data_IF_537543728892
#
_entry.id   IF_537543728892
#
_cell.length_a   1.000
_cell.length_b   1.000
_cell.length_c   1.000
_cell.angle_alpha   90.00
_cell.angle_beta   90.00
_cell.angle_gamma   90.00
#
_symmetry.space_group_name_H-M   'P 1'
#
loop_
_entity.id
_entity.type
_entity.pdbx_description
1 polymer ?
#
# COMPACT_ATOMS: atom_id res chain seq x y z
N UNK A 1 14.18 -12.40 29.90
CA UNK A 1 13.00 -13.04 28.91
C UNK A 1 13.47 -12.29 28.12
N UNK A 2 13.44 -13.75 27.42
CA UNK A 2 13.58 -13.57 25.72
C UNK A 2 12.56 -12.90 25.28
N UNK A 3 12.46 -11.73 24.67
CA UNK A 3 10.93 -11.12 23.82
C UNK A 3 10.68 -12.07 22.81
N UNK A 4 10.16 -12.86 22.98
CA UNK A 4 9.21 -13.58 21.90
C UNK A 4 9.23 -12.70 20.63
N UNK A 5 10.05 -12.72 19.32
CA UNK A 5 10.34 -12.20 17.96
C UNK A 5 8.66 -12.09 17.25
N UNK A 6 8.19 -11.25 17.13
CA UNK A 6 7.29 -10.99 16.30
C UNK A 6 7.17 -9.50 15.69
N UNK A 7 7.26 -10.02 13.81
CA UNK A 7 7.17 -8.43 13.47
C UNK A 7 6.23 -7.74 12.79
N UNK A 8 6.92 -6.70 13.35
CA UNK A 8 5.39 -5.31 13.24
C UNK A 8 5.12 -5.50 11.72
N UNK A 9 3.32 -5.73 11.16
CA UNK A 9 2.89 -4.99 10.38
C UNK A 9 2.45 -4.00 10.41
N UNK A 10 3.01 -2.82 9.39
CA UNK A 10 2.92 -1.62 9.20
C UNK A 10 2.06 -1.58 7.92
N UNK A 11 0.93 -0.90 8.56
CA UNK A 11 -0.04 -0.51 7.57
C UNK A 11 -0.24 0.89 7.16
N UNK A 12 -0.41 1.13 5.85
CA UNK A 12 -0.97 2.60 5.47
C UNK A 12 -2.31 3.33 5.76
N UNK A 13 -2.19 4.51 6.30
CA UNK A 13 -3.10 5.70 7.11
C UNK A 13 -2.90 6.51 6.25
N UNK A 14 -3.74 6.71 5.04
CA UNK A 14 -4.57 7.41 3.98
C UNK A 14 -5.00 8.74 4.91
N UNK A 15 -5.93 8.58 6.20
CA UNK A 15 -6.40 9.22 6.79
C UNK A 15 -7.58 8.71 7.99
N UNK A 16 -7.96 9.26 9.23
CA UNK A 16 -8.35 8.74 9.65
C UNK A 16 -9.19 6.97 10.23
N UNK A 17 -10.01 7.00 8.82
CA UNK A 17 -10.87 6.58 8.18
C UNK A 17 -10.08 4.89 8.29
N UNK A 18 -9.17 5.11 7.15
CA UNK A 18 -7.93 4.05 6.05
C UNK A 18 -7.76 3.60 7.84
N UNK A 19 -6.90 4.56 8.54
CA UNK A 19 -6.42 3.76 10.46
C UNK A 19 -7.38 2.83 10.68
N UNK A 20 -8.69 3.32 10.80
CA UNK A 20 -9.28 2.28 11.86
C UNK A 20 -9.67 1.13 11.51
N UNK A 21 -9.65 1.26 9.99
CA UNK A 21 -9.31 -0.27 9.52
C UNK A 21 -8.30 -1.12 9.35
N UNK A 22 -7.57 -0.70 8.92
CA UNK A 22 -5.97 -1.18 9.36
C UNK A 22 -6.01 -1.34 10.36
N UNK A 23 -6.03 -1.06 11.58
CA UNK A 23 -5.83 -1.49 12.98
C UNK A 23 -6.88 -2.38 13.07
N UNK A 24 -8.19 -2.31 12.87
CA UNK A 24 -9.06 -3.45 13.12
C UNK A 24 -8.81 -4.97 12.03
N UNK A 25 -8.38 -4.98 11.08
CA UNK A 25 -7.86 -5.73 10.30
C UNK A 25 -6.48 -6.59 10.53
N UNK A 26 -5.78 -5.73 11.97
CA UNK A 26 -4.65 -6.62 12.31
C UNK A 26 -3.31 -5.72 11.90
N UNK A 27 -3.24 -4.62 11.61
CA UNK A 27 -1.96 -4.01 11.55
C UNK A 27 -1.96 -3.82 13.18
N UNK A 28 -0.51 -3.79 13.36
CA UNK A 28 0.54 -3.64 14.79
C UNK A 28 1.11 -2.11 14.64
N UNK A 29 1.15 -1.22 13.89
CA UNK A 29 1.63 0.00 13.29
C UNK A 29 0.84 0.63 12.08
N UNK A 30 0.48 2.17 11.83
CA UNK A 30 0.58 2.51 10.80
C UNK A 30 1.28 3.72 10.52
N UNK A 31 1.55 3.93 9.87
CA UNK A 31 2.22 5.02 9.17
C UNK A 31 1.29 6.41 8.52
N UNK A 32 1.41 7.50 9.02
CA UNK A 32 1.18 8.65 8.41
C UNK A 32 1.46 9.99 8.12
N UNK A 33 0.86 10.62 7.07
CA UNK A 33 2.10 12.01 6.45
C UNK A 33 1.66 13.09 7.22
N UNK A 34 2.84 13.52 7.50
CA UNK A 34 2.85 14.99 7.94
C UNK A 34 2.09 16.03 6.95
N UNK A 35 1.45 16.54 7.65
CA UNK A 35 1.12 17.65 6.31
C UNK A 35 1.79 18.65 5.74
N UNK A 36 1.53 18.53 4.33
CA UNK A 36 3.17 19.66 3.30
C UNK A 36 4.21 18.96 4.12
N UNK A 37 4.97 18.25 4.77
CA UNK A 37 6.15 17.84 4.78
C UNK A 37 6.32 16.32 4.38
N UNK A 38 5.23 15.68 3.72
CA UNK A 38 5.28 13.83 3.59
C UNK A 38 5.40 13.68 1.88
N UNK A 39 5.89 12.79 1.33
CA UNK A 39 5.53 12.40 0.35
C UNK A 39 4.05 12.19 -0.12
N UNK A 40 3.27 12.38 -1.15
CA UNK A 40 2.12 12.62 -0.94
C UNK A 40 1.46 13.15 -0.39
N UNK A 41 1.40 14.66 -0.21
CA UNK A 41 1.13 15.87 0.86
C UNK A 41 -0.03 16.15 0.02
N UNK A 42 -0.41 15.69 -1.01
CA UNK A 42 -1.83 16.13 -1.94
C UNK A 42 -2.95 15.81 -1.33
N UNK A 43 -2.44 14.16 -1.22
CA UNK A 43 -3.57 13.02 -1.19
C UNK A 43 -3.77 12.56 0.16
N UNK A 44 -2.73 13.84 0.96
CA UNK A 44 -3.13 13.39 2.41
C UNK A 44 -3.99 13.67 3.50
N UNK A 45 -4.70 12.38 3.66
CA UNK A 45 -6.09 13.19 4.47
C UNK A 45 -5.94 13.41 6.12
N UNK A 46 -5.19 13.40 6.42
CA UNK A 46 -4.46 13.63 7.99
C UNK A 46 -3.87 15.95 7.13
N UNK A 47 -4.86 16.38 7.60
CA UNK A 47 -5.01 17.98 7.51
C UNK A 47 -3.76 18.52 7.93
N UNK A 48 -4.62 18.55 9.17
CA UNK A 48 -3.74 19.52 10.21
C UNK A 48 -3.36 18.09 11.75
N UNK A 49 -2.80 19.26 12.56
CA UNK A 49 -2.09 18.50 14.25
C UNK A 49 -3.41 18.21 14.50
N UNK A 50 -4.53 18.28 14.53
CA UNK A 50 -5.52 17.85 15.27
C UNK A 50 -5.73 16.71 14.67
N UNK A 51 -5.56 16.16 13.70
CA UNK A 51 -6.25 15.33 12.59
C UNK A 51 -4.86 14.32 13.22
N UNK A 52 -3.77 14.64 13.31
CA UNK A 52 -2.61 13.61 13.47
C UNK A 52 -2.74 13.67 15.20
N UNK A 53 -2.90 14.34 15.97
CA UNK A 53 -3.09 14.02 17.60
C UNK A 53 -4.37 13.28 17.93
N UNK A 54 -5.20 13.08 17.14
CA UNK A 54 -6.40 12.26 16.68
C UNK A 54 -6.48 10.93 16.45
N UNK A 55 -5.28 10.68 15.59
CA UNK A 55 -4.98 9.31 15.08
C UNK A 55 -3.83 8.70 16.07
N UNK A 56 -2.71 9.58 16.56
CA UNK A 56 -2.10 9.00 17.61
C UNK A 56 -2.74 8.86 19.20
N UNK A 57 -3.71 9.37 19.42
CA UNK A 57 -5.08 8.90 21.01
C UNK A 57 -5.53 7.39 20.19
N UNK A 58 -6.08 7.52 19.27
CA UNK A 58 -6.53 6.01 18.66
C UNK A 58 -5.49 5.23 18.73
N UNK A 59 -4.18 5.17 18.00
CA UNK A 59 -3.47 4.34 17.97
C UNK A 59 -2.86 3.51 19.90
N UNK A 60 -2.70 4.69 20.05
CA UNK A 60 -2.31 4.17 21.58
C UNK A 60 -3.75 3.86 22.36
N UNK A 61 -4.44 3.95 22.36
CA UNK A 61 -5.74 3.82 23.34
C UNK A 61 -6.31 2.37 22.57
N UNK A 62 -5.44 1.63 21.58
CA UNK A 62 -5.68 0.14 21.15
C UNK A 62 -4.02 -0.67 21.86
N UNK A 63 -3.30 0.17 22.19
CA UNK A 63 -2.11 -0.48 22.10
C UNK A 63 -1.19 -0.22 20.81
N UNK A 64 -1.51 0.37 19.94
CA UNK A 64 -1.13 0.38 18.73
C UNK A 64 -0.11 1.32 18.45
N UNK A 65 1.03 1.47 17.40
CA UNK A 65 1.96 2.85 16.86
C UNK A 65 1.70 3.51 15.79
N UNK A 66 2.07 4.64 16.31
CA UNK A 66 1.48 5.75 14.96
C UNK A 66 2.94 6.25 14.71
N UNK A 67 3.62 5.63 13.27
CA UNK A 67 5.02 6.20 12.87
C UNK A 67 4.57 7.27 11.86
N UNK A 68 4.81 8.91 12.40
CA UNK A 68 4.75 9.67 11.35
C UNK A 68 5.75 10.20 10.63
N UNK A 69 5.52 10.01 8.81
CA UNK A 69 6.14 10.33 7.71
C UNK A 69 6.16 12.14 7.27
N UNK A 70 7.59 12.36 7.51
CA UNK A 70 7.93 13.34 7.55
C UNK A 70 9.34 13.21 6.31
N UNK A 71 9.43 12.68 5.33
CA UNK A 71 9.97 11.98 4.11
C UNK A 71 10.76 13.09 3.17
N UNK A 72 10.04 14.24 3.25
CA UNK A 72 10.36 15.50 2.06
C UNK A 72 12.12 15.65 2.09
N UNK A 73 12.89 15.79 0.78
CA UNK A 73 14.12 16.33 0.89
C UNK A 73 13.67 17.80 0.56
N UNK A 74 14.16 18.58 1.98
CA UNK A 74 13.91 19.79 1.44
C UNK A 74 14.50 20.08 0.92
N UNK A 75 14.38 21.55 0.06
CA UNK A 75 14.92 22.67 -0.42
C UNK A 75 15.26 23.70 0.57
N UNK A 76 15.87 24.32 0.70
CA UNK A 76 16.33 25.34 0.97
C UNK A 76 15.19 26.30 1.97
N UNK A 77 14.55 26.90 0.61
CA UNK A 77 13.48 28.07 0.74
C UNK A 77 12.48 27.11 1.62
N UNK A 78 12.79 25.76 2.16
CA UNK A 78 11.21 24.81 3.02
C UNK A 78 12.12 24.27 4.03
N UNK A 79 13.50 24.61 5.18
CA UNK A 79 13.92 24.45 6.21
C UNK A 79 13.46 24.61 7.12
N UNK A 80 13.49 26.33 7.28
CA UNK A 80 12.76 26.50 8.48
C UNK A 80 11.64 26.48 9.08
N UNK A 81 10.48 26.63 7.46
CA UNK A 81 8.87 26.23 7.93
C UNK A 81 8.96 24.28 8.36
N UNK A 82 9.89 23.64 7.64
CA UNK A 82 9.78 22.10 7.77
C UNK A 82 10.11 21.55 9.18
N UNK A 83 11.24 23.22 9.86
CA UNK A 83 12.23 22.51 11.38
C UNK A 83 11.21 22.88 12.20
N UNK A 84 10.15 24.03 12.12
CA UNK A 84 8.77 24.42 12.82
C UNK A 84 7.55 23.68 13.18
N UNK A 85 7.06 23.12 11.46
CA UNK A 85 6.35 22.22 11.62
C UNK A 85 6.80 20.69 12.34
N UNK A 86 7.56 20.51 12.12
CA UNK A 86 8.45 19.01 13.10
C UNK A 86 8.38 19.40 14.41
N UNK A 87 8.97 20.36 15.36
CA UNK A 87 8.56 20.39 16.65
C UNK A 87 7.35 20.68 17.20
N UNK A 88 6.46 21.01 16.19
CA UNK A 88 4.90 20.90 16.56
C UNK A 88 4.54 19.37 16.51
N UNK A 89 4.81 19.03 16.16
CA UNK A 89 4.39 17.31 15.27
C UNK A 89 5.09 16.30 16.78
N UNK A 90 6.20 16.98 16.87
CA UNK A 90 6.87 15.88 17.92
C UNK A 90 6.07 15.79 19.11
N UNK A 91 5.25 16.99 19.79
CA UNK A 91 4.78 17.03 20.91
C UNK A 91 3.84 16.54 21.03
N UNK A 92 2.99 15.98 19.78
CA UNK A 92 1.86 14.80 19.61
C UNK A 92 2.35 13.43 20.64
N UNK A 93 3.76 13.10 20.19
CA UNK A 93 4.34 11.85 20.86
C UNK A 93 3.70 10.89 19.82
N UNK A 94 4.30 10.83 18.44
CA UNK A 94 4.46 9.41 17.32
C UNK A 94 5.14 8.52 18.04
N UNK A 95 5.09 7.55 17.79
CA UNK A 95 6.25 6.72 18.19
C UNK A 95 7.54 6.58 17.13
N UNK A 96 7.28 7.01 16.44
CA UNK A 96 8.68 7.31 15.16
C UNK A 96 8.39 8.07 14.27
N UNK A 97 9.48 9.05 14.02
CA UNK A 97 9.64 9.73 12.90
C UNK A 97 10.34 9.25 11.49
N UNK A 98 9.20 9.11 10.48
CA UNK A 98 10.02 7.99 8.96
C UNK A 98 10.46 9.54 8.31
N UNK A 99 12.50 9.71 8.71
CA UNK A 99 12.80 10.56 7.77
C UNK A 99 13.88 9.96 6.44
N UNK A 100 14.19 11.20 5.66
CA UNK A 100 15.02 10.81 4.05
C UNK A 100 16.16 11.81 4.52
N UNK A 101 15.79 13.03 5.05
CA UNK A 101 17.35 14.58 4.76
C UNK A 101 18.01 13.98 6.05
N UNK A 102 19.20 13.87 5.74
CA UNK A 102 20.18 13.96 6.68
C UNK A 102 20.39 15.60 8.17
N UNK A 103 20.00 16.33 7.22
CA UNK A 103 20.23 17.56 7.77
C UNK A 103 19.30 18.23 8.72
N UNK A 104 17.76 17.11 8.48
CA UNK A 104 16.61 17.10 9.40
C UNK A 104 16.82 15.83 10.26
N UNK A 105 17.30 14.93 9.95
CA UNK A 105 17.80 13.71 11.28
C UNK A 105 18.79 14.60 12.15
N UNK A 106 19.78 14.78 11.63
CA UNK A 106 20.43 15.74 13.23
C UNK A 106 19.45 16.74 13.48
N UNK A 107 19.01 17.58 12.74
CA UNK A 107 17.82 18.80 13.67
C UNK A 107 17.27 17.87 14.87
N UNK A 108 16.29 16.80 13.99
CA UNK A 108 15.91 15.81 15.30
C UNK A 108 16.18 15.59 16.69
N UNK A 109 17.15 14.74 16.60
CA UNK A 109 18.48 14.83 17.54
C UNK A 109 18.44 15.43 17.97
N UNK A 110 18.66 16.69 17.99
CA UNK A 110 18.69 17.56 19.16
C UNK A 110 17.40 18.52 19.39
N UNK A 111 16.42 18.41 18.98
CA UNK A 111 15.38 19.16 19.24
C UNK A 111 14.14 17.72 19.61
N UNK A 112 14.21 17.10 19.23
CA UNK A 112 13.56 16.05 19.45
C UNK A 112 13.87 14.40 20.15
N UNK A 113 14.80 14.73 20.84
CA UNK A 113 15.92 13.10 20.97
C UNK A 113 15.13 11.98 21.46
N UNK A 114 13.88 12.07 22.25
CA UNK A 114 13.18 10.93 22.68
C UNK A 114 12.50 9.97 21.27
N UNK A 115 12.14 10.90 20.27
CA UNK A 115 11.41 10.25 18.99
C UNK A 115 12.53 9.23 18.20
N UNK A 116 12.34 8.16 18.18
CA UNK A 116 13.05 7.36 17.28
C UNK A 116 12.82 7.40 15.96
N UNK A 117 14.09 7.69 15.38
CA UNK A 117 14.10 7.77 13.34
C UNK A 117 14.08 6.62 12.56
N UNK A 118 13.21 6.62 12.15
CA UNK A 118 13.10 5.17 11.22
C UNK A 118 13.35 5.84 9.66
N UNK A 119 14.83 5.61 8.98
CA UNK A 119 14.97 6.01 7.96
C UNK A 119 14.06 5.93 6.69
N UNK A 120 13.94 6.86 5.87
CA UNK A 120 13.01 6.42 4.74
C UNK A 120 13.61 5.75 3.36
N UNK A 121 13.07 5.11 2.83
CA UNK A 121 13.42 3.84 2.14
C UNK A 121 13.95 4.91 0.57
N UNK A 122 13.98 6.63 0.93
CA UNK A 122 14.10 7.91 -0.26
C UNK A 122 15.99 7.52 0.11
N UNK A 123 16.48 7.52 1.19
CA UNK A 123 17.37 6.96 1.33
C UNK A 123 18.70 6.30 1.04
N UNK A 124 17.95 5.16 -0.08
CA UNK A 124 17.98 4.19 -0.77
C UNK A 124 19.59 3.27 -0.38
N UNK A 125 19.25 3.14 0.56
CA UNK A 125 19.99 1.86 1.56
C UNK A 125 20.36 0.72 0.97
N UNK A 126 21.38 0.33 0.57
CA UNK A 126 21.43 -1.00 -0.19
C UNK A 126 22.99 -2.14 0.31
N UNK A 127 23.22 -1.20 0.90
CA UNK A 127 24.42 -2.42 1.81
C UNK A 127 24.55 -2.33 3.22
N UNK A 128 25.68 -2.71 3.98
CA UNK A 128 26.24 -2.64 5.24
C UNK A 128 26.71 -1.18 5.45
N UNK A 129 27.40 -1.06 4.74
CA UNK A 129 28.06 0.23 5.18
C UNK A 129 27.63 1.65 5.51
N UNK A 130 26.55 1.55 4.03
CA UNK A 130 25.69 2.67 4.39
C UNK A 130 24.68 2.45 5.70
N UNK A 131 24.35 1.06 5.95
CA UNK A 131 23.35 1.18 7.08
C UNK A 131 24.20 1.20 8.60
N UNK A 132 25.22 0.85 8.66
CA UNK A 132 26.14 1.46 9.69
C UNK A 132 26.03 2.85 9.72
N UNK A 133 26.47 3.29 8.57
CA UNK A 133 26.75 4.83 8.68
C UNK A 133 25.36 5.94 9.64
N UNK A 134 24.08 5.38 8.90
CA UNK A 134 22.92 5.49 9.59
C UNK A 134 22.77 5.48 10.72
N UNK A 135 23.26 4.02 11.35
CA UNK A 135 23.37 3.75 12.84
C UNK A 135 24.18 4.72 13.53
N UNK A 136 25.13 4.93 12.71
CA UNK A 136 26.20 5.96 13.74
C UNK A 136 25.08 7.24 13.82
N UNK A 137 24.84 7.70 12.81
CA UNK A 137 23.70 9.04 13.21
C UNK A 137 22.35 8.99 13.62
N UNK A 138 22.46 7.76 14.60
CA UNK A 138 21.22 7.55 15.69
C UNK A 138 20.19 7.20 14.65
N UNK A 139 19.69 6.32 14.15
CA UNK A 139 19.14 6.19 12.99
C UNK A 139 19.11 4.41 13.76
N UNK A 140 17.37 4.23 13.98
CA UNK A 140 17.57 3.09 15.31
C UNK A 140 16.25 2.09 14.27
N UNK A 141 16.08 2.43 13.23
CA UNK A 141 15.22 1.21 12.21
C UNK A 141 15.38 1.99 10.44
N UNK A 142 15.88 1.11 9.74
CA UNK A 142 15.78 1.20 8.11
C UNK A 142 14.94 0.81 7.00
N UNK A 143 14.03 1.60 6.63
CA UNK A 143 13.05 1.17 5.29
C UNK A 143 14.08 0.69 4.45
N UNK A 144 14.43 -0.94 4.15
CA UNK A 144 15.35 -1.03 3.23
C UNK A 144 14.69 -0.75 1.38
N UNK A 145 15.81 -0.34 0.48
CA UNK A 145 15.55 -0.34 -0.38
C UNK A 145 14.94 -1.90 -1.14
N UNK A 146 13.40 -1.65 -1.84
CA UNK A 146 13.26 -2.99 -3.10
C UNK A 146 13.75 -3.83 -3.58
N UNK A 147 14.86 -3.34 -4.23
CA UNK A 147 15.84 -3.64 -4.94
C UNK A 147 16.58 -5.12 -4.46
N UNK A 148 16.89 -5.36 -3.22
CA UNK A 148 17.57 -5.29 -2.13
C UNK A 148 17.15 -7.25 -2.30
N UNK A 149 18.00 -8.42 -2.62
CA UNK A 149 17.90 -9.59 -2.36
C UNK A 149 17.83 -10.30 -1.03
N UNK A 150 17.28 -11.00 -0.25
CA UNK A 150 16.97 -11.47 1.30
C UNK A 150 18.33 -11.72 1.75
N UNK A 151 19.48 -12.26 0.39
CA UNK A 151 21.11 -12.44 1.26
C UNK A 151 21.64 -11.63 1.44
N UNK A 152 21.36 -10.38 1.18
CA UNK A 152 21.62 -9.04 0.80
C UNK A 152 21.10 -8.52 2.66
N UNK A 153 19.86 -8.45 2.36
CA UNK A 153 19.47 -8.49 3.59
C UNK A 153 19.49 -8.65 4.87
N UNK A 154 20.22 -9.99 4.86
CA UNK A 154 20.76 -10.61 5.88
C UNK A 154 22.21 -10.52 6.25
N UNK A 155 22.75 -10.39 5.01
CA UNK A 155 24.51 -9.47 5.17
C UNK A 155 24.09 -8.52 6.40
N UNK A 156 23.52 -7.20 5.59
CA UNK A 156 23.00 -5.89 6.78
C UNK A 156 22.69 -6.17 7.81
N UNK A 157 21.60 -7.29 8.47
CA UNK A 157 21.44 -7.49 9.18
C UNK A 157 22.50 -8.01 10.15
N UNK A 158 23.18 -8.76 9.56
CA UNK A 158 24.41 -9.11 10.52
C UNK A 158 25.30 -8.16 11.00
N UNK A 159 25.85 -7.66 9.88
CA UNK A 159 26.47 -6.40 10.17
C UNK A 159 26.46 -5.01 11.29
N UNK A 160 25.06 -5.35 11.22
CA UNK A 160 24.38 -4.17 11.68
C UNK A 160 23.49 -4.50 12.89
N UNK A 161 24.10 -5.20 14.17
CA UNK A 161 23.41 -5.42 14.88
C UNK A 161 22.68 -4.35 15.76
N UNK A 162 22.00 -4.72 16.01
CA UNK A 162 20.37 -3.89 17.03
C UNK A 162 19.88 -2.86 16.46
N UNK A 163 20.04 -3.20 14.95
CA UNK A 163 19.33 -1.97 13.39
C UNK A 163 18.11 -2.80 13.10
N UNK A 164 17.47 -2.05 13.53
CA UNK A 164 15.92 -2.56 12.98
C UNK A 164 15.99 -2.69 11.71
N UNK A 165 15.24 -3.80 10.79
CA UNK A 165 15.07 -3.57 9.28
C UNK A 165 14.20 -3.51 9.20
N UNK A 166 13.41 -2.86 8.21
CA UNK A 166 11.91 -2.40 7.27
C UNK A 166 12.09 -3.36 6.01
N UNK A 167 10.87 -3.59 5.26
CA UNK A 167 10.91 -4.27 3.92
C UNK A 167 9.60 -4.23 3.59
N UNK A 168 9.46 -3.64 2.76
CA UNK A 168 8.31 -3.27 1.82
C UNK A 168 7.44 -4.65 1.04
N UNK A 169 6.33 -5.16 1.51
CA UNK A 169 6.13 -6.74 0.99
C UNK A 169 5.05 -6.53 0.35
N UNK A 170 4.00 -5.23 0.05
CA UNK A 170 2.93 -4.65 -0.89
C UNK A 170 2.93 -3.85 -1.46
N UNK A 171 1.81 -3.42 -2.14
CA UNK A 171 1.90 -1.89 -3.10
C UNK A 171 2.44 -1.66 -4.35
N UNK A 172 2.45 -0.56 -4.76
CA UNK A 172 2.66 0.07 -5.40
C UNK A 172 4.38 0.34 -5.91
N UNK A 173 5.16 0.04 -7.05
CA UNK A 173 6.35 0.09 -7.10
C UNK A 173 6.95 1.26 -7.69
N UNK A 174 7.77 1.98 -7.76
CA UNK A 174 8.53 3.22 -8.71
C UNK A 174 9.32 2.27 -9.46
N UNK A 175 9.30 2.71 -10.92
CA UNK A 175 10.33 2.57 -11.73
C UNK A 175 11.47 2.75 -11.63
N UNK A 176 11.44 3.73 -10.93
CA UNK A 176 12.97 4.64 -10.42
C UNK A 176 13.07 4.10 -8.72
N UNK A 177 14.84 4.06 -8.32
CA UNK A 177 14.89 3.32 -7.83
C UNK A 177 14.59 3.89 -6.54
N UNK A 178 14.16 2.92 -5.79
CA UNK A 178 13.70 3.37 -4.62
C UNK A 178 13.10 4.91 -4.30
N UNK A 179 11.88 5.31 -5.52
CA UNK A 179 11.43 6.43 -5.22
C UNK A 179 12.15 7.55 -5.89
N UNK A 180 13.07 7.55 -6.32
CA UNK A 180 14.29 8.70 -6.55
C UNK A 180 14.07 9.10 -8.36
N UNK A 181 12.67 9.93 -8.06
CA UNK A 181 12.06 9.81 -9.33
C UNK A 181 12.01 11.41 -9.90
N UNK A 182 13.08 11.31 -11.43
CA UNK A 182 12.45 12.48 -12.13
C UNK A 182 11.55 12.75 -12.94
N UNK A 183 10.86 11.83 -13.25
CA UNK A 183 9.75 11.63 -14.67
C UNK A 183 8.39 12.85 -14.33
N UNK A 184 7.78 12.75 -13.44
CA UNK A 184 6.47 13.57 -13.23
C UNK A 184 7.30 15.14 -13.09
N UNK A 185 8.22 15.40 -12.34
CA UNK A 185 9.38 16.94 -12.44
C UNK A 185 9.17 17.39 -14.01
N UNK A 186 9.84 16.28 -14.89
CA UNK A 186 10.18 16.52 -16.07
C UNK A 186 8.91 16.78 -17.33
N UNK A 187 7.58 15.85 -17.52
CA UNK A 187 6.46 15.95 -17.53
C UNK A 187 5.82 17.30 -17.48
N UNK A 188 5.73 17.86 -15.50
CA UNK A 188 4.74 18.36 -15.45
C UNK A 188 5.21 19.07 -14.55
N UNK A 189 6.41 19.54 -14.34
CA UNK A 189 7.50 20.21 -13.48
C UNK A 189 6.70 20.04 -11.70
N UNK A 190 5.85 18.75 -11.62
CA UNK A 190 5.71 18.30 -10.14
C UNK A 190 6.73 17.21 -9.37
N UNK A 191 7.37 17.94 -8.62
CA UNK A 191 8.32 17.09 -8.08
C UNK A 191 8.05 16.24 -6.95
N UNK A 192 8.40 15.08 -7.58
CA UNK A 192 7.94 13.66 -6.86
C UNK A 192 8.53 13.51 -5.43
N UNK A 193 10.07 13.79 -5.30
CA UNK A 193 10.58 13.58 -4.08
C UNK A 193 9.96 15.42 -3.56
N UNK A 194 8.96 15.93 -4.09
CA UNK A 194 8.86 17.18 -2.67
C UNK A 194 7.17 16.92 -2.23
N UNK A 195 6.97 15.56 -2.52
CA UNK A 195 5.36 14.93 -2.28
C UNK A 195 4.27 15.58 -3.67
N UNK A 196 4.43 15.61 -4.72
CA UNK A 196 4.22 15.94 -6.15
C UNK A 196 3.84 15.58 -7.33
N UNK A 197 4.32 14.12 -6.91
CA UNK A 197 4.60 12.91 -7.84
C UNK A 197 2.80 12.99 -8.17
N UNK A 198 2.61 12.81 -9.86
CA UNK A 198 1.54 13.26 -10.63
C UNK A 198 1.26 11.42 -11.16
N UNK A 199 2.41 10.31 -10.93
CA UNK A 199 2.18 9.26 -11.54
C UNK A 199 2.16 9.03 -12.98
N UNK A 200 2.73 10.29 -13.36
CA UNK A 200 3.23 9.89 -14.82
C UNK A 200 3.69 8.77 -15.58
N UNK A 201 4.31 7.56 -14.89
CA UNK A 201 4.79 6.07 -15.33
C UNK A 201 3.84 5.50 -15.05
N UNK A 202 2.69 5.85 -14.96
CA UNK A 202 1.69 5.22 -14.95
C UNK A 202 0.25 5.59 -16.03
N UNK A 203 0.32 6.40 -16.41
CA UNK A 203 -0.41 6.96 -17.45
C UNK A 203 -0.14 6.08 -18.77
N UNK A 204 -1.50 6.71 -19.32
CA UNK A 204 -1.71 5.69 -21.06
C UNK A 204 -0.60 6.86 -21.86
N UNK A 205 -0.03 6.86 -22.49
CA UNK A 205 0.15 7.56 -24.08
C UNK A 205 0.02 6.99 -25.04
N UNK A 206 -0.02 8.11 -26.20
CA UNK A 206 -0.21 7.56 -27.62
C UNK A 206 1.15 7.69 -27.94
N UNK A 207 2.14 6.44 -29.24
CA UNK A 207 2.93 6.99 -29.85
C UNK A 207 2.54 7.12 -30.92
N UNK A 208 3.28 8.57 -31.30
CA UNK A 208 3.08 8.79 -32.87
C UNK A 208 4.75 8.81 -33.60
N UNK A 209 4.53 8.49 -34.43
CA UNK A 209 5.96 8.30 -35.85
C UNK A 209 6.22 9.46 -35.65
N UNK A 210 5.34 10.32 -35.95
CA UNK A 210 6.32 11.92 -36.37
C UNK A 210 5.95 12.87 -35.61
N UNK A 211 6.85 13.24 -34.61
CA UNK A 211 5.93 14.59 -33.62
C UNK A 211 5.92 15.78 -34.10
N UNK A 212 6.34 16.03 -35.72
CA UNK A 212 6.11 17.38 -36.66
C UNK A 212 4.71 17.33 -36.87
N UNK A 213 3.87 16.46 -36.98
CA UNK A 213 2.91 16.33 -37.01
C UNK A 213 1.85 16.50 -35.98
N UNK A 214 0.89 17.75 -35.84
CA UNK A 214 -0.17 17.80 -34.93
C UNK A 214 -1.37 17.69 -35.54
N UNK A 215 -1.56 16.69 -36.46
CA UNK A 215 -2.90 16.55 -36.80
C UNK A 215 -4.16 15.54 -36.09
N UNK A 216 -4.80 16.21 -35.81
CA UNK A 216 -6.32 15.31 -35.53
C UNK A 216 -6.69 13.76 -36.20
N UNK A 217 -5.54 13.75 -37.14
CA UNK A 217 -5.91 12.88 -38.33
C UNK A 217 -4.62 11.52 -38.03
N UNK A 218 -4.52 11.63 -37.09
CA UNK A 218 -3.62 10.43 -36.31
C UNK A 218 -4.21 9.65 -35.59
N UNK A 219 -4.37 8.26 -36.65
CA UNK A 219 -4.69 6.61 -36.28
C UNK A 219 -3.67 6.18 -35.30
N UNK A 220 -3.81 5.71 -34.16
CA UNK A 220 -3.18 5.16 -33.43
C UNK A 220 -3.01 3.85 -34.55
N UNK A 221 -2.18 3.07 -34.34
CA UNK A 221 -1.29 1.85 -34.80
C UNK A 221 -2.26 0.92 -33.72
N UNK A 222 -2.66 0.10 -34.51
CA UNK A 222 -3.19 -1.28 -33.68
C UNK A 222 -2.16 -2.21 -34.01
N UNK A 223 -2.01 -2.65 -33.05
CA UNK A 223 -0.79 -4.11 -32.52
C UNK A 223 0.13 -3.89 -32.03
N UNK A 224 0.72 -4.79 -31.42
CA UNK A 224 1.80 -5.70 -30.49
C UNK A 224 3.30 -4.76 -31.10
N UNK A 225 3.50 -3.61 -30.18
CA UNK A 225 4.90 -2.85 -30.29
C UNK A 225 6.26 -3.67 -29.54
N UNK A 226 6.60 -3.52 -29.81
CA UNK A 226 8.00 -3.93 -28.99
C UNK A 226 8.99 -3.28 -29.29
N UNK A 227 9.99 -2.79 -28.40
CA UNK A 227 11.20 -2.02 -28.32
C UNK A 227 12.55 -2.61 -28.49
N UNK A 228 13.15 -3.04 -29.14
CA UNK A 228 14.08 -3.53 -29.75
C UNK A 228 15.66 -3.14 -29.27
N UNK A 229 16.40 -3.49 -28.06
CA UNK A 229 17.81 -2.53 -27.81
C UNK A 229 18.77 -2.54 -29.11
N UNK A 230 18.88 -1.86 -30.06
CA UNK A 230 19.78 -1.84 -30.95
C UNK A 230 21.15 -1.72 -31.05
N UNK A 231 21.10 -2.09 -29.27
CA UNK A 231 23.18 -2.00 -29.26
C UNK A 231 23.45 -3.11 -28.30
N UNK A 232 22.55 -4.39 -28.67
CA UNK A 232 22.39 -5.52 -27.41
C UNK A 232 24.19 -5.82 -27.92
N UNK A 233 25.00 -6.50 -27.13
CA UNK A 233 25.88 -7.40 -27.44
C UNK A 233 25.75 -9.01 -28.30
N UNK A 234 26.85 -9.34 -29.10
CA UNK A 234 26.46 -10.47 -29.96
C UNK A 234 26.19 -11.59 -29.34
N UNK A 235 26.62 -11.97 -27.96
CA UNK A 235 26.13 -13.09 -27.27
C UNK A 235 24.91 -12.86 -26.48
N UNK A 236 24.33 -11.92 -26.45
CA UNK A 236 23.04 -12.07 -25.96
C UNK A 236 21.85 -11.51 -26.63
N UNK A 237 20.77 -12.42 -27.01
CA UNK A 237 19.65 -11.89 -27.77
C UNK A 237 19.57 -10.57 -27.46
N UNK A 238 18.58 -10.02 -28.64
CA UNK A 238 18.21 -8.68 -27.92
C UNK A 238 17.46 -8.70 -27.37
N UNK A 239 16.62 -8.11 -26.34
CA UNK A 239 15.39 -8.15 -25.23
C UNK A 239 14.55 -7.37 -25.93
N UNK A 240 13.32 -8.15 -25.90
CA UNK A 240 12.12 -7.39 -26.58
C UNK A 240 11.38 -6.89 -25.67
N UNK A 241 11.30 -5.27 -25.44
CA UNK A 241 10.27 -4.66 -24.49
C UNK A 241 9.28 -4.32 -24.65
N UNK A 242 8.18 -4.89 -24.15
CA UNK A 242 6.75 -5.07 -25.11
C UNK A 242 6.17 -3.73 -24.22
N UNK A 243 5.45 -2.76 -25.74
CA UNK A 243 4.71 -1.95 -25.14
C UNK A 243 3.03 -2.04 -25.24
N UNK A 244 2.50 -2.11 -24.09
CA UNK A 244 1.47 -2.76 -24.06
C UNK A 244 0.09 -1.63 -24.66
N UNK A 245 -0.60 -1.74 -24.99
CA UNK A 245 -1.68 -1.14 -25.78
C UNK A 245 -3.37 -1.44 -25.30
N UNK A 246 -4.02 -0.91 -25.11
CA UNK A 246 -5.26 -1.10 -24.90
C UNK A 246 -6.25 0.17 -25.39
N UNK A 247 -7.49 -0.19 -25.51
CA UNK A 247 -8.51 0.61 -26.29
C UNK A 247 -8.30 2.32 -25.33
N UNK A 248 -7.61 2.31 -24.20
CA UNK A 248 -6.79 3.57 -23.75
C UNK A 248 -6.17 4.38 -23.86
N UNK A 249 -4.89 3.62 -24.58
CA UNK A 249 -3.50 4.04 -24.46
C UNK A 249 -2.61 2.98 -24.35
N UNK A 250 -0.96 3.67 -24.97
CA UNK A 250 0.10 2.95 -24.84
C UNK A 250 0.90 2.55 -23.62
N UNK A 251 0.83 1.79 -22.93
CA UNK A 251 1.75 1.96 -21.54
C UNK A 251 3.09 1.24 -21.96
N UNK A 252 4.39 2.06 -21.36
CA UNK A 252 5.55 1.26 -21.93
C UNK A 252 6.53 1.33 -19.96
N UNK A 253 6.24 1.81 -19.34
CA UNK A 253 6.72 2.21 -17.65
C UNK A 253 5.76 1.62 -17.41
N UNK A 254 5.16 1.02 -16.85
CA UNK A 254 4.14 0.90 -15.82
C UNK A 254 4.56 -0.44 -15.23
N UNK A 255 4.83 -0.01 -13.43
CA UNK A 255 5.45 -1.00 -13.15
C UNK A 255 4.50 -2.21 -12.29
N UNK A 256 4.52 -3.36 -12.41
CA UNK A 256 3.46 -4.10 -11.27
C UNK A 256 3.95 -3.87 -9.95
N UNK A 257 2.57 -4.25 -9.49
CA UNK A 257 2.58 -3.92 -7.57
C UNK A 257 3.18 -5.70 -7.11
N UNK A 258 4.12 -4.85 -6.42
CA UNK A 258 4.85 -5.76 -5.03
C UNK A 258 3.94 -6.57 -4.61
N UNK A 259 3.80 -7.99 -4.31
CA UNK A 259 3.16 -8.95 -3.67
C UNK A 259 4.24 -9.72 -2.97
N UNK A 260 4.57 -9.59 -2.24
CA UNK A 260 5.89 -10.64 -1.25
C UNK A 260 4.98 -12.02 -0.74
N UNK A 261 3.87 -12.30 -0.73
CA UNK A 261 2.92 -12.71 0.17
C UNK A 261 3.99 -14.31 0.55
N UNK A 262 4.09 -14.89 -0.50
CA UNK A 262 5.17 -16.68 -1.04
C UNK A 262 6.49 -16.49 -0.12
N UNK A 263 7.06 -14.70 0.18
CA UNK A 263 8.51 -14.87 0.67
C UNK A 263 8.43 -14.54 2.27
N UNK A 264 6.93 -14.40 3.01
CA UNK A 264 6.54 -13.85 3.89
C UNK A 264 7.24 -15.21 5.10
N UNK A 265 7.06 -16.40 4.77
CA UNK A 265 7.87 -17.25 5.84
C UNK A 265 9.27 -17.36 5.59
N UNK A 266 9.98 -16.41 4.69
CA UNK A 266 11.02 -16.64 4.42
C UNK A 266 11.76 -15.29 5.43
N UNK A 267 10.86 -14.15 5.02
CA UNK A 267 11.24 -13.07 5.93
C UNK A 267 11.03 -12.99 7.80
N UNK A 268 10.10 -13.32 8.17
CA UNK A 268 9.88 -14.53 9.28
C UNK A 268 10.81 -14.99 9.54
N UNK A 269 11.21 -16.11 9.20
CA UNK A 269 12.87 -16.76 9.64
C UNK A 269 14.17 -15.77 9.59
N UNK A 270 13.58 -14.73 8.53
CA UNK A 270 14.92 -14.03 8.48
C UNK A 270 14.67 -12.81 9.92
N UNK A 271 13.68 -13.22 10.55
CA UNK A 271 13.51 -12.11 11.93
C UNK A 271 13.76 -10.78 11.70
N UNK A 272 13.52 -10.32 10.68
CA UNK A 272 13.11 -8.75 10.05
C UNK A 272 12.07 -8.14 10.77
N UNK A 273 12.61 -6.62 11.50
CA UNK A 273 11.65 -6.07 12.50
C UNK A 273 10.26 -5.83 11.73
N UNK A 274 9.77 -5.48 10.98
CA UNK A 274 8.56 -4.67 10.48
C UNK A 274 8.42 -4.76 8.71
N UNK A 275 7.47 -5.52 8.07
CA UNK A 275 6.93 -5.44 7.13
C UNK A 275 5.43 -4.44 6.68
N UNK A 276 6.47 -3.74 5.84
CA UNK A 276 5.34 -2.57 4.86
C UNK A 276 4.73 -2.98 3.83
N UNK A 277 3.39 -1.92 3.93
CA UNK A 277 2.41 -2.19 2.99
C UNK A 277 2.37 -1.15 2.43
N UNK A 278 2.24 -0.85 1.05
CA UNK A 278 2.63 0.39 0.53
C UNK A 278 0.78 0.77 -0.28
N UNK A 279 0.11 1.97 0.01
CA UNK A 279 -1.38 2.46 -0.44
C UNK A 279 -2.16 3.24 0.24
N UNK A 280 -1.57 4.33 0.44
CA UNK A 280 -1.84 5.45 1.39
C UNK A 280 -3.21 6.17 0.72
N UNK A 281 -2.98 5.97 -1.20
CA UNK A 281 -4.42 6.65 -1.95
C UNK A 281 -5.29 5.57 -1.95
N UNK A 282 -5.38 3.72 -1.70
CA UNK A 282 -6.07 3.31 -2.17
C UNK A 282 -7.04 3.08 -1.02
N UNK A 283 -8.32 2.35 -1.52
CA UNK A 283 -9.55 2.23 -0.83
C UNK A 283 -9.46 1.61 0.41
N UNK A 284 -10.69 1.89 1.48
CA UNK A 284 -10.75 1.07 2.74
C UNK A 284 -10.80 -0.72 2.29
N UNK A 285 -11.32 -0.53 1.21
CA UNK A 285 -11.38 -2.43 0.98
C UNK A 285 -10.29 -2.85 1.20
N UNK A 286 -9.39 -2.26 -0.01
CA UNK A 286 -8.31 -2.56 -1.01
C UNK A 286 -7.41 -2.73 0.75
N UNK A 287 -7.16 -2.37 1.50
CA UNK A 287 -6.46 -1.84 2.48
C UNK A 287 -6.61 -2.64 3.76
N UNK A 288 -8.27 -3.15 4.12
CA UNK A 288 -8.52 -3.98 4.73
C UNK A 288 -8.41 -5.52 4.69
N UNK A 289 -8.49 -5.71 3.19
CA UNK A 289 -8.24 -7.34 2.34
C UNK A 289 -6.40 -7.51 2.68
N UNK A 290 -5.58 -6.59 2.03
CA UNK A 290 -4.60 -6.48 1.79
C UNK A 290 -3.92 -6.37 3.60
N UNK A 291 -4.02 -6.02 4.63
CA UNK A 291 -4.05 -6.03 5.76
C UNK A 291 -4.11 -7.08 6.71
N UNK A 292 -5.43 -7.80 6.64
CA UNK A 292 -6.15 -9.18 6.62
C UNK A 292 -4.62 -10.41 6.04
N UNK A 293 -5.28 -10.33 4.85
CA UNK A 293 -4.11 -11.08 4.12
C UNK A 293 -2.73 -11.69 4.40
N UNK A 294 -1.80 -10.17 4.98
CA UNK A 294 -0.48 -10.21 5.25
C UNK A 294 -0.89 -10.58 6.87
N UNK A 295 -1.27 -10.32 7.50
CA UNK A 295 -1.85 -11.06 9.26
C UNK A 295 -1.65 -12.47 9.28
N UNK A 296 -2.89 -12.81 8.83
CA UNK A 296 -2.94 -14.11 8.36
C UNK A 296 -1.61 -15.56 8.32
N UNK A 297 -0.90 -14.61 6.98
CA UNK A 297 0.42 -15.16 6.43
C UNK A 297 1.54 -15.56 7.09
N UNK A 298 1.62 -14.20 8.13
CA UNK A 298 2.77 -13.83 8.95
C UNK A 298 2.10 -15.08 10.47
N UNK A 299 0.98 -14.51 10.74
CA UNK A 299 0.96 -15.55 12.10
C UNK A 299 0.85 -16.72 11.46
N UNK A 300 0.77 -17.77 10.33
CA UNK A 300 0.65 -18.93 9.93
C UNK A 300 2.56 -19.25 10.00
N UNK A 301 2.95 -18.19 9.51
CA UNK A 301 4.64 -18.45 9.29
C UNK A 301 5.17 -18.12 10.40
N UNK A 302 5.03 -17.81 11.65
CA UNK A 302 5.14 -17.98 13.39
C UNK A 302 5.03 -19.25 14.07
N UNK A 303 4.06 -20.21 13.06
CA UNK A 303 3.83 -21.01 13.71
C UNK A 303 4.78 -21.92 12.98
N UNK A 304 4.90 -21.93 11.65
CA UNK A 304 6.04 -22.41 10.79
C UNK A 304 4.44 -23.40 9.84
N UNK A 305 3.56 -22.92 9.83
CA UNK A 305 2.55 -23.45 9.10
C UNK A 305 2.20 -22.91 7.76
N UNK A 306 1.66 -23.36 6.47
CA UNK A 306 1.82 -22.75 5.38
C UNK A 306 1.11 -21.56 5.08
N UNK A 307 0.77 -20.48 3.99
CA UNK A 307 0.26 -19.59 3.65
C UNK A 307 -0.94 -19.79 3.71
N UNK A 308 -2.30 -19.52 4.37
CA UNK A 308 -3.81 -19.55 4.28
C UNK A 308 -4.14 -19.46 2.78
N UNK A 309 -4.86 -20.41 2.45
CA UNK A 309 -5.44 -20.05 1.20
C UNK A 309 -6.56 -18.68 1.11
N UNK A 310 -7.15 -18.28 2.33
CA UNK A 310 -7.64 -17.16 2.28
C UNK A 310 -6.90 -15.72 2.23
N UNK A 311 -5.63 -16.04 2.40
CA UNK A 311 -5.02 -14.67 2.13
C UNK A 311 -4.57 -14.56 0.56
N UNK A 312 -4.44 -15.81 0.00
CA UNK A 312 -4.62 -15.47 -1.51
C UNK A 312 -5.86 -15.12 -2.30
N UNK A 313 -6.38 -15.77 -1.54
CA UNK A 313 -8.53 -14.92 -2.07
C UNK A 313 -8.09 -13.30 -2.14
N UNK A 314 -8.13 -13.03 -0.61
CA UNK A 314 -8.22 -11.89 -0.46
C UNK A 314 -6.83 -11.29 -1.39
N UNK A 315 -5.79 -11.13 -1.52
CA UNK A 315 -5.12 -10.56 -2.84
C UNK A 315 -5.60 -10.44 -3.75
N UNK A 316 -6.04 -11.51 -4.20
CA UNK A 316 -6.51 -12.07 -5.53
C UNK A 316 -8.13 -11.35 -5.84
N UNK A 317 -8.42 -10.64 -4.57
CA UNK A 317 -9.88 -9.75 -4.89
C UNK A 317 -9.36 -8.36 -4.75
N UNK A 318 -8.46 -8.02 -4.76
CA UNK A 318 -8.12 -6.28 -4.76
C UNK A 318 -7.18 -5.73 -6.31
N UNK A 319 -7.85 -4.77 -6.35
CA UNK A 319 -7.34 -4.10 -7.88
C UNK A 319 -5.90 -4.16 -7.95
N UNK A 320 -5.38 -4.63 -8.97
CA UNK A 320 -3.91 -4.58 -9.82
C UNK A 320 -3.65 -4.06 -10.93
N UNK A 321 -2.69 -3.98 -10.99
CA UNK A 321 -2.28 -3.93 -12.38
C UNK A 321 -1.12 -5.32 -12.83
N UNK A 322 -1.51 -6.50 -12.45
CA UNK A 322 -0.68 -7.15 -12.50
C UNK A 322 0.47 -7.22 -10.79
N UNK A 323 1.17 -8.79 -10.53
CA UNK A 323 1.75 -8.63 -9.61
C UNK A 323 3.02 -8.87 -9.42
N UNK A 324 3.73 -8.50 -8.91
CA UNK A 324 5.32 -9.25 -8.55
C UNK A 324 5.45 -9.97 -7.39
N UNK A 325 6.76 -10.65 -7.00
CA UNK A 325 7.04 -11.09 -5.74
C UNK A 325 7.84 -10.09 -5.32
N UNK A 326 8.72 -9.19 -6.18
CA UNK A 326 9.82 -8.69 -5.56
C UNK A 326 11.50 -8.90 -5.78
N UNK A 327 12.07 -8.56 -5.20
CA UNK A 327 13.47 -8.96 -5.44
C UNK A 327 13.64 -10.29 -4.63
N UNK A 328 13.55 -10.38 -3.75
CA UNK A 328 13.86 -10.74 -2.50
C UNK A 328 14.43 -12.55 -2.64
N UNK A 329 14.13 -13.12 -4.04
CA UNK A 329 14.76 -14.47 -4.34
C UNK A 329 15.53 -14.12 -5.72
N UNK A 330 15.41 -13.21 -6.09
CA UNK A 330 16.90 -12.66 -7.43
C UNK A 330 16.24 -11.89 -8.37
N UNK A 331 16.38 -11.96 -9.61
CA UNK A 331 16.06 -10.87 -10.71
C UNK A 331 14.87 -11.29 -10.95
N UNK A 332 13.71 -10.75 -11.42
CA UNK A 332 12.47 -10.95 -11.63
C UNK A 332 12.13 -11.16 -13.27
N UNK A 333 11.97 -12.43 -13.31
CA UNK A 333 11.61 -13.00 -14.69
C UNK A 333 10.93 -11.84 -15.91
N UNK A 334 11.79 -12.20 -17.09
CA UNK A 334 11.15 -10.43 -17.99
C UNK A 334 9.73 -11.24 -18.02
N UNK A 335 9.08 -10.49 -17.58
CA UNK A 335 7.56 -10.92 -18.65
C UNK A 335 7.19 -9.80 -19.44
N UNK A 336 6.90 -10.74 -20.67
CA UNK A 336 6.73 -10.11 -22.18
C UNK A 336 4.93 -9.80 -22.09
N UNK A 337 4.30 -10.46 -21.11
CA UNK A 337 2.51 -10.09 -21.27
C UNK A 337 2.22 -9.31 -20.11
N UNK A 338 2.38 -8.48 -20.97
CA UNK A 338 1.61 -7.02 -20.05
C UNK A 338 0.06 -6.91 -19.90
N UNK A 339 -0.60 -8.36 -19.40
CA UNK A 339 -1.86 -7.97 -19.33
C UNK A 339 -2.44 -6.88 -18.63
N UNK A 340 -2.83 -5.66 -19.05
CA UNK A 340 -2.97 -4.74 -18.49
C UNK A 340 -4.69 -4.49 -17.72
N UNK A 341 -5.17 -5.45 -18.43
CA UNK A 341 -6.68 -5.82 -17.23
C UNK A 341 -6.58 -5.90 -15.98
N UNK A 342 -7.30 -5.05 -15.33
CA UNK A 342 -6.70 -5.08 -13.24
C UNK A 342 -7.58 -6.50 -13.03
N UNK A 343 -6.77 -7.80 -13.17
CA UNK A 343 -7.05 -9.03 -12.50
C UNK A 343 -7.55 -9.36 -11.00
N UNK A 344 -8.99 -8.66 -11.24
CA UNK A 344 -9.68 -9.35 -9.82
C UNK A 344 -10.52 -9.82 -9.52
N UNK A 345 -11.09 -11.08 -8.55
CA UNK A 345 -11.86 -12.22 -9.11
C UNK A 345 -12.96 -11.40 -8.25
N UNK A 346 -12.94 -10.60 -7.37
CA UNK A 346 -14.00 -10.27 -6.43
C UNK A 346 -13.96 -8.01 -6.88
N UNK A 347 -14.80 -8.23 -6.50
CA UNK A 347 -15.52 -6.46 -6.66
C UNK A 347 -16.25 -6.44 -4.63
N UNK A 348 -16.05 -5.09 -4.33
CA UNK A 348 -16.65 -4.87 -2.93
C UNK A 348 -18.09 -4.46 -3.90
N UNK A 349 -18.98 -5.42 -2.92
CA UNK A 349 -20.55 -4.90 -3.24
C UNK A 349 -21.11 -3.80 -2.68
N UNK A 350 -20.88 -3.96 -1.28
CA UNK A 350 -21.33 -2.91 -0.26
C UNK A 350 -20.10 -2.76 1.25
N UNK A 351 -20.29 -1.86 1.99
CA UNK A 351 -19.98 -1.76 2.78
C UNK A 351 -20.91 -1.29 3.82
N UNK A 352 -20.99 -2.21 5.04
CA UNK A 352 -21.83 -2.21 5.92
C UNK A 352 -21.53 -1.27 7.29
N UNK A 353 -22.59 -0.26 7.35
CA UNK A 353 -22.66 0.64 8.62
C UNK A 353 -23.18 0.06 9.33
N UNK A 354 -23.93 -0.30 9.95
CA UNK A 354 -24.53 -1.31 11.32
C UNK A 354 -25.29 -2.35 10.74
N UNK A 355 -25.94 -2.69 11.93
CA UNK A 355 -27.18 -4.22 11.74
C UNK A 355 -28.10 -3.48 12.18
N UNK A 356 -29.50 -3.78 12.35
CA UNK A 356 -31.00 -3.41 12.69
C UNK A 356 -30.95 -4.39 13.90
N UNK A 357 -31.93 -4.16 14.62
CA UNK A 357 -32.49 -4.82 15.70
C UNK A 357 -32.94 -6.19 15.16
N UNK A 358 -33.41 -6.12 13.82
CA UNK A 358 -34.21 -6.95 12.73
C UNK A 358 -33.01 -8.14 12.64
N UNK A 359 -32.10 -7.73 12.52
CA UNK A 359 -30.91 -8.71 11.82
C UNK A 359 -30.59 -8.11 10.80
N UNK A 360 -31.32 -7.22 9.78
CA UNK A 360 -30.99 -6.53 8.60
C UNK A 360 -29.57 -5.57 8.32
N UNK A 361 -28.58 -5.79 7.68
CA UNK A 361 -27.92 -4.91 7.27
C UNK A 361 -27.73 -3.52 6.84
N UNK A 362 -28.17 -2.64 7.41
CA UNK A 362 -28.10 -1.06 6.75
C UNK A 362 -26.58 -0.50 6.21
N UNK A 363 -26.71 -0.93 4.37
CA UNK A 363 -25.28 -0.74 3.86
C UNK A 363 -24.98 0.15 2.80
N UNK A 364 -23.85 0.73 2.41
CA UNK A 364 -23.81 1.62 1.68
C UNK A 364 -23.33 0.67 0.23
N UNK A 365 -24.26 1.00 -0.60
CA UNK A 365 -24.43 -0.28 -2.02
C UNK A 365 -22.81 0.60 -2.85
N UNK A 366 -22.16 -0.30 -3.37
CA UNK A 366 -20.86 0.12 -4.21
C UNK A 366 -21.00 -0.20 -5.48
N UNK A 367 -21.58 -1.82 -5.77
CA UNK A 367 -22.11 -2.16 -6.54
C UNK A 367 -23.42 -3.16 -7.01
N UNK A 368 -23.61 -3.52 -7.78
CA UNK A 368 -25.54 -3.52 -7.82
C UNK A 368 -25.30 -5.21 -7.33
N UNK A 369 -25.93 -5.15 -6.16
CA UNK A 369 -26.66 -6.49 -6.03
C UNK A 369 -27.94 -6.95 -6.13
N UNK A 370 -28.45 -8.17 -6.21
CA UNK A 370 -29.86 -8.81 -6.77
C UNK A 370 -29.50 -10.12 -5.55
N UNK A 371 -31.27 -10.60 -5.81
CA UNK A 371 -31.18 -11.85 -5.23
C UNK A 371 -30.24 -13.00 -5.22
N UNK A 372 -30.00 -13.49 -6.64
CA UNK A 372 -28.65 -13.83 -7.10
C UNK A 372 -27.03 -14.01 -6.89
N UNK A 373 -27.30 -12.60 -6.56
CA UNK A 373 -25.68 -12.01 -5.93
C UNK A 373 -25.05 -13.35 -5.41
N UNK A 374 -24.15 -13.85 -5.73
CA UNK A 374 -22.78 -14.23 -5.15
C UNK A 374 -22.19 -13.70 -4.10
N UNK A 375 -22.38 -13.58 -2.38
CA UNK A 375 -21.74 -12.74 -1.99
C UNK A 375 -20.66 -13.54 -0.86
N UNK A 376 -20.16 -12.81 -0.53
CA UNK A 376 -18.96 -12.73 0.66
C UNK A 376 -19.35 -11.86 1.66
N UNK A 377 -19.25 -12.55 2.72
CA UNK A 377 -19.07 -11.72 3.77
C UNK A 377 -17.25 -11.71 4.52
N UNK A 378 -16.87 -10.15 4.34
CA UNK A 378 -15.67 -10.13 4.88
C UNK A 378 -15.46 -9.09 6.43
N UNK A 379 -14.95 -9.67 7.15
CA UNK A 379 -14.51 -8.62 8.58
C UNK A 379 -13.51 -9.00 9.16
N UNK A 380 -12.93 -8.72 10.69
CA UNK A 380 -11.33 -8.80 10.62
C UNK A 380 -10.99 -10.32 10.92
N UNK A 381 -12.40 -10.88 10.94
CA UNK A 381 -12.07 -12.43 11.63
C UNK A 381 -12.91 -12.86 10.50
N UNK A 382 -13.68 -13.05 9.94
CA UNK A 382 -14.24 -13.99 9.03
C UNK A 382 -14.27 -13.43 7.42
N UNK A 383 -14.00 -14.33 6.57
CA UNK A 383 -14.40 -14.51 5.08
C UNK A 383 -14.95 -15.74 4.80
N UNK A 384 -16.49 -15.47 4.44
CA UNK A 384 -17.50 -16.62 4.17
C UNK A 384 -18.35 -16.31 3.03
N UNK A 385 -18.94 -17.29 2.65
CA UNK A 385 -20.49 -17.26 1.63
C UNK A 385 -21.73 -16.99 2.30
N UNK A 386 -22.36 -15.94 1.70
CA UNK A 386 -23.44 -15.73 2.22
C UNK A 386 -24.50 -15.05 1.29
N UNK A 387 -25.93 -15.76 1.26
CA UNK A 387 -27.14 -15.81 0.22
C UNK A 387 -27.82 -14.40 0.81
N UNK A 388 -28.26 -13.35 0.04
CA UNK A 388 -29.66 -12.79 0.34
C UNK A 388 -30.75 -12.90 0.34
N UNK A 389 -31.29 -13.00 1.68
CA UNK A 389 -32.74 -13.51 1.85
C UNK A 389 -34.12 -12.05 1.22
N UNK A 390 -33.35 -10.97 1.45
CA UNK A 390 -34.24 -10.27 1.41
C UNK A 390 -33.65 -8.44 0.82
N UNK A 391 -34.36 -7.91 0.16
CA UNK A 391 -33.20 -6.19 -0.32
C UNK A 391 -34.74 -5.54 -0.08
N UNK A 392 -34.27 -4.56 0.33
CA UNK A 392 -35.15 -3.03 0.55
C UNK A 392 -34.25 -2.06 0.09
N UNK A 393 -34.88 -0.82 -0.30
CA UNK A 393 -34.17 0.45 -0.13
C UNK A 393 -34.42 0.64 0.95
N UNK A 394 -33.34 2.51 1.08
CA UNK A 394 -33.29 3.16 2.18
C UNK A 394 -34.65 3.46 2.76
N UNK A 395 -36.06 3.75 2.26
CA UNK A 395 -37.30 3.42 2.76
C UNK A 395 -37.86 2.17 3.21
N UNK A 396 -37.21 1.30 3.41
CA UNK A 396 -37.19 0.24 4.12
C UNK A 396 -38.63 -0.45 2.97
N UNK A 397 -38.86 -0.37 1.63
CA UNK A 397 -39.65 -0.69 0.98
C UNK A 397 -38.82 -1.96 0.13
N UNK A 398 -39.51 -3.16 -0.31
CA UNK A 398 -39.01 -4.36 -1.06
C UNK A 398 -38.65 -3.98 -2.51
N UNK A 399 -37.51 -4.40 -3.25
CA UNK A 399 -37.39 -4.23 -3.89
C UNK A 399 -35.81 -5.63 -5.08
N UNK A 400 -36.13 -5.37 -6.04
CA UNK A 400 -35.13 -6.59 -6.88
C UNK A 400 -33.55 -6.63 -6.80
N UNK A 401 -33.29 -5.26 -6.75
CA UNK A 401 -31.96 -4.97 -6.51
C UNK A 401 -31.60 -4.30 -5.82
N UNK A 402 -30.58 -3.53 -5.63
CA UNK A 402 -29.40 -2.83 -4.74
C UNK A 402 -28.74 -2.04 -5.94
N UNK A 403 -28.80 -0.25 -5.94
CA UNK A 403 -27.65 0.16 -7.26
C UNK A 403 -26.70 0.60 -6.71
N UNK A 404 -25.33 0.66 -7.23
CA UNK A 404 -24.05 1.66 -7.05
C UNK A 404 -24.61 3.45 -6.47
N UNK A 405 -24.05 3.86 -5.16
CA UNK A 405 -24.22 4.77 -5.19
C UNK A 405 -25.47 5.16 -3.74
N UNK A 406 -26.40 3.96 -3.51
CA UNK A 406 -27.74 4.28 -2.60
C UNK A 406 -27.37 3.37 -1.32
N UNK A 407 -27.67 3.64 -0.55
CA UNK A 407 -27.97 3.08 0.36
C UNK A 407 -28.96 2.04 0.13
N UNK A 408 -29.07 1.06 1.20
CA UNK A 408 -30.43 -0.25 1.43
C UNK A 408 -30.48 -0.96 2.79
N UNK A 409 -31.36 -1.90 2.86
CA UNK A 409 -31.13 -2.88 3.94
C UNK A 409 -31.17 -4.16 2.98
N UNK A 410 -30.16 -5.08 3.63
CA UNK A 410 -29.90 -6.32 3.13
C UNK A 410 -30.10 -7.41 4.06
N UNK A 411 -30.85 -8.37 4.02
CA UNK A 411 -31.10 -9.51 4.83
C UNK A 411 -30.23 -10.89 4.18
N UNK A 412 -29.76 -11.30 5.14
CA UNK A 412 -28.85 -12.60 5.03
C UNK A 412 -29.66 -13.58 5.25
N UNK A 413 -29.28 -15.19 4.50
CA UNK A 413 -30.29 -16.41 4.66
C UNK A 413 -29.27 -17.10 5.91
N UNK A 414 -28.29 -16.23 7.02
CA UNK A 414 -27.21 -16.96 7.43
C UNK A 414 -27.16 -15.68 9.05
N UNK A 415 -27.41 -16.75 10.28
CA UNK A 415 -27.39 -16.07 11.28
C UNK A 415 -25.71 -14.83 11.12
N UNK A 416 -26.45 -13.41 11.41
CA UNK A 416 -25.47 -12.94 11.57
C UNK A 416 -24.71 -12.14 13.11
N UNK A 417 -25.03 -13.26 14.27
CA UNK A 417 -25.65 -12.55 15.45
C UNK A 417 -23.71 -12.31 15.91
N UNK A 418 -22.78 -13.32 15.36
CA UNK A 418 -21.13 -13.51 15.73
C UNK A 418 -20.78 -12.06 14.74
N UNK A 419 -21.38 -11.54 14.15
CA UNK A 419 -20.46 -10.60 13.15
C UNK A 419 -20.59 -9.00 13.61
N UNK A 420 -21.91 -8.68 14.82
CA UNK A 420 -22.07 -7.68 15.05
C UNK A 420 -20.69 -6.90 15.88
N UNK A 421 -19.70 -7.41 16.28
CA UNK A 421 -18.50 -6.89 16.75
C UNK A 421 -17.85 -6.18 15.79
N UNK A 422 -17.89 -6.51 14.84
CA UNK A 422 -17.14 -5.67 13.64
C UNK A 422 -17.87 -5.17 12.60
N UNK A 423 -19.38 -4.99 13.05
CA UNK A 423 -20.42 -4.38 11.75
C UNK A 423 -19.84 -3.39 11.30
N UNK A 424 -19.23 -2.43 11.76
CA UNK A 424 -18.67 -0.74 10.85
C UNK A 424 -17.24 -0.96 10.20
N UNK A 425 -16.71 -2.28 10.42
CA UNK A 425 -15.90 -2.66 9.45
C UNK A 425 -16.46 -4.06 8.44
N UNK A 426 -17.41 -4.22 7.98
CA UNK A 426 -17.27 -5.42 7.53
C UNK A 426 -18.20 -4.89 6.13
N UNK A 427 -17.99 -5.96 5.23
CA UNK A 427 -18.00 -5.64 3.51
C UNK A 427 -18.99 -7.08 3.42
N UNK A 428 -19.40 -6.60 2.43
CA UNK A 428 -19.90 -7.44 0.99
C UNK A 428 -19.09 -7.44 0.27
N UNK A 429 -18.56 -8.76 -0.88
CA UNK A 429 -17.77 -8.60 -1.31
C UNK A 429 -18.73 -9.70 -2.46
N UNK A 430 -18.83 -9.25 -3.80
CA UNK A 430 -19.50 -10.07 -5.21
C UNK A 430 -17.82 -10.74 -5.50
N UNK A 431 -18.01 -12.01 -5.70
CA UNK A 431 -17.48 -12.63 -6.50
C UNK A 431 -17.56 -13.08 -8.02
N UNK A 432 -16.51 -13.06 -8.80
CA UNK A 432 -17.19 -12.95 -10.26
C UNK A 432 -17.14 -14.00 -10.59
N UNK A 433 -17.70 -14.93 -11.28
CA UNK A 433 -17.39 -16.49 -11.79
C UNK A 433 -16.99 -16.56 -12.46
#
# INVERSE_FOLDING_TARGET
>A
MVSSYSPELLAPAGDLKRMEYALAYGADAVYAGQPAFSLRARENGFRSLDDLAKGIEICHAKGKRFHLTSNVISRNSKVAPFQKALVEACKLGPDALIVADPGIIQFIHKECPEIPIHLSVQANTTNYLTAQFWQSMGVSRIILSRELRLGEILEIQEKCPGLELEVFVHGNVCMAMSGRCMLSNWTTHRDANQGMCNNSCRMSYRLYANPEVQSDDYKAHEGEFFLQRTNAPEDKPAELIGLDEDKWGTYFMSSRDLCALDSIPDLVNAKLSSFKIEGRTRSVYYLSSVVLAYRKAIDAAMKGEPIPLVSRELISDTDSRGRMPGFFKGPLPQNYEMTQEPSKTGAVAAQVDHIEADGSLFVQIKNRIDKNSRLYWLDPENHEEVSVAELKNAKNEPVDALHPGTNGLIRLNSDVTFRTKFEKFAFLVLKKD
#
